data_IF_092259322234
#
_entry.id   IF_092259322234
#
_cell.length_a   1.000
_cell.length_b   1.000
_cell.length_c   1.000
_cell.angle_alpha   90.00
_cell.angle_beta   90.00
_cell.angle_gamma   90.00
#
_symmetry.space_group_name_H-M   'P 1'
#
loop_
_entity.id
_entity.type
_entity.pdbx_description
1 polymer ?
#
# COMPACT_ATOMS: atom_id res chain seq x y z
N UNK A 1 -10.55 -24.60 12.28
CA UNK A 1 -11.16 -24.79 12.12
C UNK A 1 -12.41 -23.18 11.82
N UNK A 2 -12.36 -22.35 12.52
CA UNK A 2 -13.23 -21.02 12.23
C UNK A 2 -12.72 -20.60 10.48
N UNK A 3 -11.56 -20.41 11.16
CA UNK A 3 -10.61 -19.58 9.49
C UNK A 3 -10.73 -21.23 8.40
N UNK A 4 -10.69 -22.41 8.50
CA UNK A 4 -11.33 -23.24 7.42
C UNK A 4 -13.00 -23.22 6.60
N UNK A 5 -13.59 -22.66 7.81
CA UNK A 5 -14.73 -22.72 7.65
C UNK A 5 -14.85 -21.35 6.90
N UNK A 6 -14.63 -20.57 7.00
CA UNK A 6 -14.41 -18.85 6.11
C UNK A 6 -13.47 -18.87 4.71
N UNK A 7 -12.63 -19.82 4.73
CA UNK A 7 -12.19 -20.01 3.84
C UNK A 7 -12.15 -21.01 2.67
N UNK A 8 -12.95 -22.43 3.24
CA UNK A 8 -12.97 -23.69 2.65
C UNK A 8 -14.11 -24.12 2.99
N UNK A 9 -14.19 -25.27 2.12
CA UNK A 9 -15.92 -25.85 2.02
C UNK A 9 -16.35 -26.81 2.77
N UNK A 10 -17.08 -26.49 3.79
CA UNK A 10 -17.07 -27.56 5.10
C UNK A 10 -17.77 -29.18 4.56
N UNK A 11 -17.25 -30.46 4.89
CA UNK A 11 -17.28 -31.33 4.23
C UNK A 11 -18.75 -31.83 4.14
N UNK A 12 -19.72 -31.61 4.34
CA UNK A 12 -20.82 -31.86 4.59
C UNK A 12 -22.11 -31.25 3.52
N UNK A 13 -21.47 -30.19 2.60
CA UNK A 13 -22.51 -29.35 0.86
C UNK A 13 -21.62 -29.38 0.04
N UNK A 14 -22.74 -29.57 -1.30
CA UNK A 14 -22.32 -29.49 -2.67
C UNK A 14 -21.48 -28.54 -3.41
N UNK A 15 -20.77 -29.28 -4.25
CA UNK A 15 -19.35 -28.38 -4.84
C UNK A 15 -19.19 -26.88 -5.60
N UNK A 16 -20.81 -26.06 -5.24
CA UNK A 16 -20.73 -24.39 -5.67
C UNK A 16 -20.23 -23.57 -4.07
N UNK A 17 -19.64 -24.47 -3.08
CA UNK A 17 -19.40 -23.59 -2.08
C UNK A 17 -18.14 -23.55 -2.08
N UNK A 18 -17.24 -22.02 -2.42
CA UNK A 18 -15.98 -21.60 -2.36
C UNK A 18 -16.64 -21.07 -1.37
N UNK A 19 -16.47 -20.50 -0.34
CA UNK A 19 -16.71 -18.93 -0.01
C UNK A 19 -15.50 -17.75 -0.42
N UNK A 20 -14.94 -18.44 -1.07
CA UNK A 20 -13.81 -17.20 -1.61
C UNK A 20 -12.99 -16.46 -0.19
N UNK A 21 -12.98 -17.28 0.44
CA UNK A 21 -12.35 -16.76 1.78
C UNK A 21 -13.02 -15.52 2.56
N UNK A 22 -14.39 -15.15 2.43
CA UNK A 22 -15.28 -14.85 3.08
C UNK A 22 -16.52 -15.55 3.51
N UNK A 23 -17.13 -14.83 4.58
CA UNK A 23 -19.00 -15.72 4.97
C UNK A 23 -19.22 -14.56 5.67
N UNK A 24 -21.20 -14.53 5.44
CA UNK A 24 -21.92 -13.54 6.18
C UNK A 24 -21.68 -14.26 7.22
N UNK A 25 -22.07 -13.11 8.50
CA UNK A 25 -21.89 -13.36 9.63
C UNK A 25 -22.79 -13.93 10.36
N UNK A 26 -24.02 -13.85 9.34
CA UNK A 26 -25.25 -14.62 10.06
C UNK A 26 -25.80 -15.96 9.41
N UNK A 27 -24.60 -16.36 8.55
CA UNK A 27 -24.49 -17.45 8.21
C UNK A 27 -23.39 -17.93 9.09
N UNK A 28 -21.98 -17.57 8.77
CA UNK A 28 -21.50 -18.14 10.24
C UNK A 28 -21.89 -18.63 11.40
N UNK A 29 -22.77 -17.82 11.97
CA UNK A 29 -23.26 -17.98 13.28
C UNK A 29 -24.81 -19.12 13.19
N UNK A 30 -25.26 -19.20 11.94
CA UNK A 30 -25.96 -21.02 11.57
C UNK A 30 -24.88 -21.93 11.90
N UNK A 31 -24.02 -22.07 11.33
CA UNK A 31 -22.97 -23.04 11.16
C UNK A 31 -22.44 -23.41 12.22
N UNK A 32 -22.00 -22.47 13.15
CA UNK A 32 -21.43 -22.65 14.67
C UNK A 32 -22.51 -22.90 15.74
N UNK A 33 -22.47 -23.76 16.25
CA UNK A 33 -22.82 -23.75 17.30
C UNK A 33 -22.67 -22.93 18.87
N UNK A 34 -22.59 -21.90 19.55
CA UNK A 34 -21.69 -21.10 20.49
C UNK A 34 -21.45 -19.94 20.05
N UNK A 35 -22.34 -19.00 19.97
CA UNK A 35 -22.23 -17.60 19.71
C UNK A 35 -21.08 -16.56 20.63
N UNK A 36 -21.28 -17.28 22.13
CA UNK A 36 -20.53 -16.58 22.72
C UNK A 36 -18.65 -16.52 22.41
N UNK A 37 -18.21 -17.92 22.80
CA UNK A 37 -17.10 -18.27 21.68
C UNK A 37 -17.00 -18.07 20.62
N UNK A 38 -18.05 -17.94 19.58
CA UNK A 38 -17.54 -17.34 17.97
C UNK A 38 -17.61 -16.01 18.15
N UNK A 39 -18.02 -15.27 19.12
CA UNK A 39 -17.40 -13.77 19.09
C UNK A 39 -16.82 -13.46 19.87
N UNK A 40 -15.47 -14.07 20.57
CA UNK A 40 -14.51 -14.29 21.30
C UNK A 40 -13.50 -14.47 20.10
N UNK A 41 -13.97 -14.89 19.39
CA UNK A 41 -12.59 -15.47 18.48
C UNK A 41 -12.68 -14.91 17.31
N UNK A 42 -14.07 -13.97 16.46
CA UNK A 42 -13.77 -13.16 15.73
C UNK A 42 -13.24 -11.93 16.06
N UNK A 43 -13.16 -11.16 17.50
CA UNK A 43 -12.04 -10.18 17.72
C UNK A 43 -10.44 -10.54 17.34
N UNK A 44 -9.93 -11.56 16.99
CA UNK A 44 -8.28 -11.64 16.87
C UNK A 44 -9.12 -11.25 15.09
N UNK A 45 -7.99 -9.72 15.20
CA UNK A 45 -7.90 -9.14 14.33
C UNK A 45 -6.91 -9.22 13.14
N UNK A 46 -6.04 -10.63 13.75
CA UNK A 46 -4.82 -11.28 12.77
C UNK A 46 -5.61 -12.34 12.39
N UNK A 47 -6.78 -12.59 12.76
CA UNK A 47 -7.54 -13.73 11.99
C UNK A 47 -8.48 -13.79 11.11
N UNK A 48 -9.31 -12.64 11.54
CA UNK A 48 -10.39 -12.29 11.01
C UNK A 48 -10.57 -10.53 11.20
N UNK A 49 -11.40 -10.19 9.62
CA UNK A 49 -11.47 -9.11 9.63
C UNK A 49 -13.19 -9.01 9.40
N UNK A 50 -13.76 -7.84 9.97
CA UNK A 50 -15.24 -7.69 10.09
C UNK A 50 -15.00 -6.65 9.12
N UNK A 51 -16.13 -6.94 8.21
CA UNK A 51 -16.41 -5.90 7.07
C UNK A 51 -17.82 -5.77 6.88
N UNK A 52 -18.41 -4.12 6.67
CA UNK A 52 -19.50 -3.72 6.07
C UNK A 52 -19.50 -3.47 4.47
N UNK A 53 -20.71 -4.78 3.96
CA UNK A 53 -21.16 -4.43 2.47
C UNK A 53 -22.28 -3.86 1.83
N UNK A 54 -22.28 -3.11 1.28
CA UNK A 54 -23.67 -2.89 0.51
C UNK A 54 -24.51 -4.15 0.09
N UNK A 55 -25.80 -4.29 0.65
CA UNK A 55 -26.73 -5.24 -0.26
C UNK A 55 -26.89 -4.70 -1.64
N UNK A 56 -26.47 -6.44 -2.47
CA UNK A 56 -27.03 -6.20 -4.16
C UNK A 56 -28.70 -6.27 -3.77
N UNK A 57 -29.39 -5.08 -3.28
CA UNK A 57 -30.96 -4.22 -4.44
C UNK A 57 -31.43 -3.70 -3.19
N UNK A 58 -32.06 -2.34 -3.37
CA UNK A 58 -32.89 -1.94 -3.34
C UNK A 58 -34.04 -1.90 -1.88
N UNK A 59 -33.77 -3.14 -0.46
CA UNK A 59 -34.21 -2.81 0.51
C UNK A 59 -33.52 -1.66 1.45
N UNK A 60 -33.63 -0.84 2.18
CA UNK A 60 -33.55 0.48 2.62
C UNK A 60 -32.16 -0.12 3.43
N UNK A 61 -31.04 0.64 2.88
CA UNK A 61 -29.61 1.12 3.65
C UNK A 61 -29.22 -0.34 4.71
N UNK A 62 -29.59 -1.65 4.33
CA UNK A 62 -29.58 -2.58 5.51
C UNK A 62 -27.44 -3.01 4.54
N UNK A 63 -26.18 -2.32 5.66
CA UNK A 63 -25.03 -3.27 5.57
C UNK A 63 -25.16 -4.32 5.69
N UNK A 64 -24.79 -5.39 5.21
CA UNK A 64 -24.63 -7.06 5.42
C UNK A 64 -23.11 -7.04 5.96
N UNK A 65 -22.98 -7.44 7.81
CA UNK A 65 -21.55 -7.76 8.06
C UNK A 65 -21.29 -9.35 7.12
N UNK A 66 -20.03 -8.93 6.93
CA UNK A 66 -19.52 -10.04 6.39
C UNK A 66 -17.99 -10.27 7.01
N UNK A 67 -17.56 -11.91 7.14
CA UNK A 67 -16.65 -12.24 7.96
C UNK A 67 -15.34 -12.34 7.52
N UNK A 68 -14.33 -11.31 6.86
CA UNK A 68 -13.40 -12.07 5.85
C UNK A 68 -11.93 -12.58 6.49
N UNK A 69 -11.31 -13.93 5.90
CA UNK A 69 -10.53 -14.62 6.64
C UNK A 69 -9.04 -13.50 6.59
N UNK A 70 -8.08 -13.34 7.73
CA UNK A 70 -7.10 -12.49 7.88
C UNK A 70 -5.58 -13.53 8.50
N UNK A 71 -4.85 -12.77 7.48
CA UNK A 71 -3.67 -13.66 8.19
C UNK A 71 -2.27 -12.40 7.89
N UNK A 72 -1.45 -12.65 8.57
CA UNK A 72 -0.12 -11.90 8.40
C UNK A 72 0.86 -13.02 7.99
N UNK A 73 0.88 -14.22 7.29
CA UNK A 73 1.29 -14.97 6.76
C UNK A 73 1.55 -14.10 5.29
N UNK A 74 3.20 -14.53 5.13
CA UNK A 74 3.90 -13.30 3.49
C UNK A 74 4.38 -14.95 2.92
N UNK A 75 4.82 -14.93 1.71
CA UNK A 75 6.00 -15.36 1.10
C UNK A 75 7.19 -14.89 1.61
N UNK A 76 8.46 -15.54 1.72
CA UNK A 76 9.49 -14.84 1.64
C UNK A 76 9.96 -14.39 -0.02
N UNK A 77 10.56 -13.19 0.13
CA UNK A 77 11.16 -12.83 -0.75
C UNK A 77 12.93 -13.37 -1.07
N UNK A 78 13.39 -13.77 -0.65
CA UNK A 78 14.73 -14.32 -0.68
C UNK A 78 15.12 -16.07 -0.82
N UNK A 79 13.77 -16.84 -1.05
CA UNK A 79 13.89 -18.23 -1.18
C UNK A 79 14.61 -18.55 -2.66
N UNK A 80 14.76 -17.70 -3.86
CA UNK A 80 14.96 -18.01 -4.80
C UNK A 80 16.50 -18.20 -5.01
N UNK A 81 16.91 -17.51 -4.35
CA UNK A 81 18.49 -17.14 -4.48
C UNK A 81 19.38 -17.55 -3.34
N UNK A 82 19.01 -18.94 -2.94
CA UNK A 82 19.98 -19.57 -2.14
C UNK A 82 19.99 -18.72 -0.99
N UNK A 83 19.82 -17.48 -0.61
CA UNK A 83 20.16 -16.62 0.93
C UNK A 83 18.87 -16.62 1.87
N UNK A 84 18.54 -17.79 1.88
CA UNK A 84 17.66 -18.19 3.38
C UNK A 84 17.59 -19.30 3.54
N UNK A 85 18.69 -19.77 4.60
CA UNK A 85 18.94 -20.42 5.95
C UNK A 85 17.30 -21.33 6.66
N UNK A 86 16.10 -20.56 6.41
CA UNK A 86 15.12 -21.74 6.73
C UNK A 86 14.65 -21.12 8.37
N UNK A 87 15.17 -19.61 8.62
CA UNK A 87 14.35 -19.04 9.99
C UNK A 87 13.95 -17.75 9.69
N UNK A 88 12.94 -17.65 8.73
CA UNK A 88 12.71 -16.18 8.09
C UNK A 88 10.92 -16.17 8.82
N UNK A 89 10.50 -16.78 9.27
CA UNK A 89 8.86 -16.67 9.61
C UNK A 89 8.14 -16.21 8.16
N UNK A 90 8.73 -16.85 7.21
CA UNK A 90 7.89 -16.94 5.66
C UNK A 90 7.84 -18.18 4.98
N UNK A 91 6.34 -18.11 4.20
CA UNK A 91 6.62 -19.03 3.63
C UNK A 91 7.56 -19.40 2.08
N UNK A 92 7.95 -20.82 1.84
CA UNK A 92 8.88 -21.05 0.65
C UNK A 92 7.81 -21.41 0.08
N UNK A 93 7.08 -20.89 -1.68
CA UNK A 93 6.55 -21.23 -2.33
C UNK A 93 6.50 -20.11 -3.91
N UNK A 94 6.77 -21.14 -4.55
CA UNK A 94 6.51 -20.59 -6.17
C UNK A 94 5.09 -19.69 -6.45
N UNK A 95 6.08 -18.39 -6.16
CA UNK A 95 4.32 -17.31 -6.50
C UNK A 95 3.67 -17.75 -8.03
N UNK A 96 3.92 -18.33 -8.50
CA UNK A 96 3.40 -19.00 -10.07
C UNK A 96 2.29 -20.15 -9.87
N UNK A 97 2.94 -21.13 -9.10
CA UNK A 97 1.92 -22.31 -8.63
C UNK A 97 0.99 -21.69 -7.57
N UNK A 98 1.42 -21.01 -7.12
CA UNK A 98 0.14 -20.11 -6.29
C UNK A 98 -0.73 -18.95 -6.61
N UNK A 99 -0.12 -18.78 -8.26
CA UNK A 99 -1.44 -18.17 -8.80
C UNK A 99 -2.43 -19.56 -9.39
N UNK A 100 -1.76 -20.50 -9.49
CA UNK A 100 -2.40 -21.33 -10.21
C UNK A 100 -1.35 -22.32 -11.23
N UNK A 101 -1.23 -21.83 -11.93
CA UNK A 101 0.08 -21.74 -13.32
C UNK A 101 1.05 -21.14 -13.39
N UNK A 102 2.29 -23.03 -12.53
CA UNK A 102 3.35 -22.80 -13.33
C UNK A 102 3.98 -23.06 -14.97
N UNK A 103 4.78 -22.11 -15.02
CA UNK A 103 5.02 -22.77 -16.71
C UNK A 103 6.42 -24.04 -16.27
N UNK A 104 7.36 -23.77 -15.54
CA UNK A 104 8.44 -24.97 -15.21
C UNK A 104 7.46 -26.13 -14.88
N UNK A 105 6.77 -26.51 -14.26
CA UNK A 105 5.43 -27.58 -13.33
C UNK A 105 4.66 -27.75 -14.87
N UNK A 106 3.90 -26.94 -15.58
CA UNK A 106 3.48 -27.38 -16.90
C UNK A 106 4.13 -28.24 -17.86
N UNK A 107 5.82 -27.44 -17.54
CA UNK A 107 6.35 -28.01 -18.84
C UNK A 107 7.48 -29.48 -18.44
N UNK A 108 6.83 -29.73 -17.12
CA UNK A 108 7.76 -31.29 -16.84
C UNK A 108 8.80 -30.96 -15.95
N UNK A 109 9.10 -29.44 -15.77
CA UNK A 109 11.21 -28.56 -15.94
C UNK A 109 10.63 -28.69 -13.88
N UNK A 110 12.19 -29.10 -13.43
CA UNK A 110 12.41 -28.76 -12.02
C UNK A 110 11.78 -27.11 -12.13
N UNK A 111 11.20 -26.75 -10.63
CA UNK A 111 11.27 -25.66 -10.45
C UNK A 111 12.14 -25.64 -9.56
N UNK A 112 13.10 -23.89 -9.67
CA UNK A 112 13.58 -23.26 -8.29
C UNK A 112 13.06 -23.28 -7.17
N UNK A 113 11.76 -23.05 -7.42
CA UNK A 113 10.90 -22.80 -6.17
C UNK A 113 9.72 -23.74 -5.57
N UNK A 114 9.52 -23.82 -4.19
CA UNK A 114 8.89 -25.19 -3.90
C UNK A 114 7.68 -24.63 -4.04
N UNK A 115 6.64 -25.83 -4.52
CA UNK A 115 5.39 -26.39 -4.72
C UNK A 115 4.37 -26.95 -3.96
N UNK A 116 4.76 -27.38 -2.83
CA UNK A 116 4.38 -27.74 -1.77
C UNK A 116 4.23 -27.17 -0.82
N UNK A 117 2.92 -26.80 -0.72
CA UNK A 117 2.26 -26.16 0.66
C UNK A 117 2.83 -26.01 2.37
N UNK A 118 2.59 -27.64 2.02
CA UNK A 118 3.27 -28.42 3.42
C UNK A 118 4.39 -28.95 3.42
N UNK A 119 5.15 -28.42 2.54
CA UNK A 119 6.66 -28.73 2.90
C UNK A 119 7.07 -28.19 4.15
N UNK A 120 8.18 -29.44 4.42
CA UNK A 120 9.20 -29.32 6.15
C UNK A 120 9.29 -27.87 6.89
N UNK A 121 9.43 -27.13 6.19
CA UNK A 121 9.50 -25.16 6.47
C UNK A 121 8.24 -24.69 6.62
N UNK A 122 7.78 -24.83 5.43
CA UNK A 122 6.22 -24.08 5.42
C UNK A 122 5.02 -24.89 6.43
N UNK A 123 5.67 -25.90 6.66
CA UNK A 123 4.52 -26.76 8.06
C UNK A 123 4.86 -25.75 9.55
N UNK A 124 5.95 -25.75 9.65
CA UNK A 124 6.73 -24.81 11.31
C UNK A 124 6.32 -23.49 10.75
N UNK A 125 6.12 -23.12 9.42
CA UNK A 125 5.38 -21.26 9.85
C UNK A 125 3.93 -21.54 9.58
N UNK A 126 3.17 -22.46 9.28
CA UNK A 126 2.07 -22.28 8.75
C UNK A 126 1.33 -22.55 10.43
N UNK A 127 2.11 -23.43 11.55
CA UNK A 127 1.97 -23.88 12.75
C UNK A 127 2.13 -22.51 13.61
N UNK A 128 2.74 -21.65 13.44
CA UNK A 128 2.89 -20.54 13.74
C UNK A 128 1.64 -19.67 14.19
N UNK A 129 1.26 -19.77 12.89
CA UNK A 129 0.12 -18.86 12.25
C UNK A 129 -1.11 -19.77 12.27
N UNK A 130 -1.38 -20.95 13.02
CA UNK A 130 -2.69 -21.94 13.24
C UNK A 130 -3.35 -22.35 11.43
N UNK A 131 -2.45 -22.30 10.80
CA UNK A 131 -3.08 -22.46 9.38
C UNK A 131 -2.42 -24.24 8.55
N UNK A 132 -1.80 -24.61 9.77
CA UNK A 132 -1.19 -26.36 9.39
C UNK A 132 -2.46 -27.21 8.87
N UNK A 133 -3.95 -26.97 8.93
CA UNK A 133 -4.81 -28.11 8.71
C UNK A 133 -5.92 -27.16 7.23
N UNK A 134 -5.42 -25.85 6.69
CA UNK A 134 -5.79 -25.59 5.51
C UNK A 134 -5.52 -26.31 4.38
N UNK A 135 -5.92 -26.67 3.51
CA UNK A 135 -5.33 -27.31 2.18
C UNK A 135 -5.01 -26.04 1.52
N UNK A 136 -4.14 -26.57 0.31
CA UNK A 136 -3.81 -25.52 -0.78
C UNK A 136 -4.37 -24.72 -1.04
N UNK A 137 -5.60 -25.24 -1.70
CA UNK A 137 -6.24 -24.06 -2.14
C UNK A 137 -6.97 -23.25 -1.56
N UNK A 138 -7.20 -23.65 -0.11
CA UNK A 138 -7.61 -22.70 0.96
C UNK A 138 -6.36 -21.58 1.09
N UNK A 139 -5.13 -22.18 1.75
CA UNK A 139 -4.01 -21.44 1.31
C UNK A 139 -4.09 -20.41 0.41
N UNK A 140 -4.29 -20.71 -0.45
CA UNK A 140 -4.31 -19.96 -1.91
C UNK A 140 -5.12 -18.72 -2.23
N UNK A 141 -6.41 -19.04 -1.27
CA UNK A 141 -7.59 -17.60 -1.17
C UNK A 141 -6.67 -17.04 -0.41
N UNK A 142 -6.42 -17.57 0.97
CA UNK A 142 -6.16 -16.80 1.78
C UNK A 142 -5.05 -16.00 1.73
N UNK A 143 -3.56 -16.38 0.69
CA UNK A 143 -2.87 -15.93 0.91
C UNK A 143 -3.11 -14.78 -0.40
N UNK A 144 -3.81 -14.58 -1.58
CA UNK A 144 -4.42 -14.04 -2.31
C UNK A 144 -4.97 -12.67 -2.08
N UNK A 145 -5.20 -12.71 -1.01
CA UNK A 145 -6.43 -11.50 -0.51
C UNK A 145 -5.46 -10.97 0.45
N UNK A 146 -4.71 -11.85 1.47
CA UNK A 146 -3.98 -11.27 2.67
C UNK A 146 -2.32 -10.11 1.77
N UNK A 147 -2.30 -10.84 0.47
CA UNK A 147 -0.89 -10.11 -0.12
C UNK A 147 -1.12 -9.36 -1.27
N UNK A 148 -1.56 -7.81 -1.59
CA UNK A 148 -1.32 -7.19 -2.58
C UNK A 148 -0.66 -7.47 -3.44
N UNK A 149 0.73 -7.63 -2.96
CA UNK A 149 1.90 -7.82 -4.08
C UNK A 149 1.64 -9.06 -5.46
N UNK A 150 0.52 -10.25 -4.50
CA UNK A 150 0.04 -11.67 -5.11
C UNK A 150 -0.99 -10.90 -6.60
N UNK A 151 -1.67 -10.49 -6.30
CA UNK A 151 -2.48 -9.55 -7.22
C UNK A 151 -2.14 -8.93 -8.63
N UNK A 152 -2.65 -9.10 -9.48
CA UNK A 152 -2.45 -7.74 -10.82
C UNK A 152 -2.89 -6.66 -9.85
N UNK A 153 -1.83 -5.76 -10.76
CA UNK A 153 -2.18 -4.34 -10.94
C UNK A 153 -3.31 -3.71 -11.27
N UNK A 154 -3.64 -2.95 -10.72
CA UNK A 154 -5.37 -2.75 -11.59
C UNK A 154 -4.86 -0.94 -12.19
N UNK A 155 -5.04 -0.62 -13.17
CA UNK A 155 -4.80 0.57 -14.24
C UNK A 155 -5.13 1.88 -13.17
N UNK A 156 -4.65 2.69 -12.53
CA UNK A 156 -5.31 3.79 -12.28
C UNK A 156 -5.19 4.91 -13.40
N UNK A 157 -4.95 4.82 -14.12
CA UNK A 157 -5.34 5.74 -15.94
C UNK A 157 -6.89 5.12 -16.63
N UNK A 158 -6.92 4.02 -15.99
CA UNK A 158 -8.01 3.57 -17.05
C UNK A 158 -9.38 3.93 -16.04
N UNK A 159 -9.16 4.05 -14.78
CA UNK A 159 -9.94 4.42 -13.79
C UNK A 159 -10.30 5.82 -13.69
N UNK A 160 -9.61 6.56 -14.81
CA UNK A 160 -10.01 8.19 -14.90
C UNK A 160 -10.04 8.51 -16.19
N UNK A 161 -10.68 9.93 -16.57
CA UNK A 161 -11.12 10.29 -17.96
C UNK A 161 -12.20 9.73 -18.70
N UNK A 162 -12.34 10.27 -19.77
CA UNK A 162 -13.44 9.60 -20.98
C UNK A 162 -12.78 9.15 -21.73
N UNK A 163 -13.69 8.05 -22.39
CA UNK A 163 -13.58 6.74 -23.24
C UNK A 163 -13.22 5.65 -22.97
N UNK A 164 -12.99 4.33 -24.00
CA UNK A 164 -13.13 2.98 -23.69
C UNK A 164 -12.09 2.50 -22.91
N UNK A 165 -10.49 3.30 -22.82
CA UNK A 165 -9.57 3.31 -21.95
C UNK A 165 -9.41 4.19 -21.19
N UNK A 166 -10.39 4.91 -20.52
CA UNK A 166 -10.25 6.41 -20.10
C UNK A 166 -8.88 7.18 -20.19
N UNK A 167 -8.38 7.29 -19.27
CA UNK A 167 -6.66 8.16 -19.76
C UNK A 167 -5.88 7.30 -19.77
N UNK A 168 -5.67 6.20 -19.81
CA UNK A 168 -4.50 4.95 -20.29
C UNK A 168 -4.06 5.10 -21.69
N UNK A 169 -3.17 5.53 -21.75
CA UNK A 169 -2.13 5.90 -23.20
C UNK A 169 -1.91 4.53 -23.58
N UNK A 170 -1.44 3.51 -22.69
CA UNK A 170 -1.31 2.09 -23.09
C UNK A 170 -2.60 1.60 -23.76
N UNK A 171 -3.35 1.66 -23.54
CA UNK A 171 -4.83 1.01 -24.18
C UNK A 171 -4.39 -0.63 -24.00
N UNK A 172 -4.94 -1.12 -25.09
CA UNK A 172 -4.76 -2.72 -25.21
C UNK A 172 -2.97 -3.15 -25.02
N UNK A 173 -2.25 -2.64 -24.25
CA UNK A 173 -0.82 -3.21 -24.68
C UNK A 173 -0.66 -2.49 -23.40
N UNK A 174 -1.37 -1.92 -22.39
CA UNK A 174 -1.23 -1.86 -20.68
C UNK A 174 -1.06 -3.26 -20.21
N UNK A 175 0.48 -3.70 -19.49
CA UNK A 175 0.11 -5.00 -18.45
C UNK A 175 -0.65 -4.55 -17.03
N UNK A 176 -1.33 -3.28 -16.66
CA UNK A 176 -2.33 -3.15 -15.59
C UNK A 176 -3.41 -4.01 -16.23
N UNK A 177 -4.70 -3.96 -15.03
CA UNK A 177 -5.99 -4.63 -15.48
C UNK A 177 -6.40 -3.50 -15.63
N UNK A 178 -7.81 -3.48 -16.69
CA UNK A 178 -8.70 -2.59 -16.54
C UNK A 178 -9.78 -3.06 -16.61
N UNK A 179 -10.35 -2.66 -14.97
CA UNK A 179 -11.08 -3.13 -14.02
C UNK A 179 -11.61 -1.91 -13.14
N UNK A 180 -12.49 -1.98 -13.05
CA UNK A 180 -13.47 -0.74 -12.71
C UNK A 180 -13.06 -0.74 -10.64
N UNK A 181 -12.17 0.19 -10.42
CA UNK A 181 -11.52 0.20 -9.18
C UNK A 181 -12.85 0.10 -8.03
N UNK A 182 -13.78 1.01 -8.23
CA UNK A 182 -14.96 0.84 -7.62
C UNK A 182 -15.69 -0.45 -7.10
N UNK A 183 -15.94 -1.27 -7.95
CA UNK A 183 -16.65 -2.25 -8.25
C UNK A 183 -15.47 -3.32 -7.32
N UNK A 184 -14.51 -3.40 -7.21
CA UNK A 184 -12.98 -4.40 -6.75
C UNK A 184 -13.02 -3.94 -4.97
N UNK A 185 -14.47 -2.17 -5.10
CA UNK A 185 -13.84 -2.21 -3.26
C UNK A 185 -15.58 -2.02 -3.10
N UNK A 186 -16.43 -3.22 -3.71
CA UNK A 186 -17.83 -3.31 -3.57
C UNK A 186 -18.95 -2.12 -3.58
N UNK A 187 -18.32 -1.21 -3.86
CA UNK A 187 -18.78 0.84 -4.14
C UNK A 187 -18.93 1.21 -5.29
N UNK A 188 -19.21 -0.09 -6.00
CA UNK A 188 -19.24 0.34 -7.70
C UNK A 188 -21.20 1.16 -7.34
N UNK A 189 -21.49 2.36 -7.31
CA UNK A 189 -22.93 3.00 -7.67
C UNK A 189 -23.98 2.20 -8.74
N UNK A 190 -22.80 2.19 -10.17
CA UNK A 190 -23.43 1.76 -11.46
C UNK A 190 -23.83 0.87 -12.14
N UNK A 191 -23.21 -0.33 -10.90
CA UNK A 191 -23.45 -1.73 -11.37
C UNK A 191 -23.00 -1.72 -12.79
N UNK A 192 -23.87 -2.67 -13.55
CA UNK A 192 -24.25 -2.67 -15.61
C UNK A 192 -23.75 -1.94 -15.86
N UNK A 193 -24.11 -0.43 -15.34
CA UNK A 193 -24.03 0.53 -16.43
C UNK A 193 -23.07 1.36 -15.87
N UNK A 194 -21.85 0.72 -15.42
CA UNK A 194 -20.47 1.45 -15.04
C UNK A 194 -20.02 1.30 -16.53
N UNK A 195 -19.24 3.02 -16.57
CA UNK A 195 -18.62 3.36 -17.32
C UNK A 195 -16.90 2.26 -17.72
N UNK A 196 -16.96 1.52 -16.62
CA UNK A 196 -15.85 0.92 -16.52
C UNK A 196 -15.98 -0.60 -16.37
N UNK A 197 -15.18 -1.48 -16.94
CA UNK A 197 -15.29 -2.84 -17.10
C UNK A 197 -15.38 -3.56 -15.60
N UNK A 198 -16.72 -4.19 -15.22
CA UNK A 198 -16.59 -5.28 -14.35
C UNK A 198 -16.26 -6.79 -14.40
N UNK A 199 -16.08 -6.90 -15.68
CA UNK A 199 -16.25 -8.22 -16.20
C UNK A 199 -14.57 -8.47 -16.23
N UNK A 200 -14.13 -9.90 -15.74
CA UNK A 200 -12.52 -10.57 -15.60
C UNK A 200 -12.44 -11.62 -16.50
N UNK A 201 -13.28 -12.01 -17.25
CA UNK A 201 -13.56 -12.96 -18.14
C UNK A 201 -13.46 -12.33 -19.92
N UNK A 202 -13.44 -11.27 -20.12
CA UNK A 202 -13.78 -10.53 -20.96
C UNK A 202 -12.46 -11.12 -21.43
N UNK A 203 -12.57 -11.15 -23.02
CA UNK A 203 -10.78 -11.61 -23.49
C UNK A 203 -9.75 -11.14 -23.20
N UNK A 204 -9.55 -9.91 -23.36
CA UNK A 204 -8.54 -8.71 -23.29
C UNK A 204 -7.84 -9.18 -21.83
N UNK A 205 -8.71 -9.07 -20.55
CA UNK A 205 -8.43 -9.20 -19.33
C UNK A 205 -8.15 -10.62 -18.84
N UNK A 206 -9.01 -11.44 -19.50
CA UNK A 206 -8.37 -13.00 -19.66
C UNK A 206 -7.15 -13.44 -19.96
N UNK A 207 -7.10 -13.20 -21.10
CA UNK A 207 -5.33 -13.35 -21.39
C UNK A 207 -4.08 -12.97 -20.85
N UNK A 208 -4.59 -11.51 -20.12
CA UNK A 208 -3.59 -10.90 -19.41
C UNK A 208 -3.11 -11.67 -18.39
N UNK A 209 -4.24 -11.91 -17.38
CA UNK A 209 -4.18 -12.66 -16.16
C UNK A 209 -3.49 -13.94 -16.23
N UNK A 210 -4.22 -14.63 -17.58
CA UNK A 210 -3.11 -15.82 -17.99
C UNK A 210 -1.87 -15.82 -18.59
N UNK A 211 -1.30 -14.88 -19.02
CA UNK A 211 -0.06 -14.69 -18.99
C UNK A 211 0.85 -14.34 -17.54
N UNK A 212 0.70 -13.94 -16.75
CA UNK A 212 0.64 -13.97 -15.33
C UNK A 212 0.75 -15.10 -14.53
N UNK A 213 0.14 -15.92 -15.42
CA UNK A 213 -0.02 -17.26 -14.84
C UNK A 213 -0.98 -17.86 -13.56
N UNK A 214 -2.18 -17.05 -13.87
CA UNK A 214 -3.22 -17.37 -13.22
C UNK A 214 -3.98 -18.55 -13.84
N UNK A 215 -5.05 -19.62 -13.13
CA UNK A 215 -5.91 -20.39 -13.67
C UNK A 215 -7.10 -19.96 -13.76
N UNK A 216 -8.00 -20.53 -14.72
CA UNK A 216 -9.04 -20.09 -15.02
C UNK A 216 -10.32 -20.04 -13.59
N UNK A 217 -10.22 -21.44 -12.64
CA UNK A 217 -10.86 -20.86 -11.44
C UNK A 217 -10.16 -20.14 -10.40
N UNK A 218 -8.93 -19.77 -10.63
CA UNK A 218 -8.37 -18.66 -9.45
C UNK A 218 -9.06 -17.40 -10.62
N UNK A 219 -9.22 -16.94 -11.52
CA UNK A 219 -9.56 -15.87 -11.95
C UNK A 219 -10.99 -15.80 -12.33
N UNK A 220 -12.17 -16.34 -11.41
CA UNK A 220 -13.08 -16.44 -11.33
C UNK A 220 -13.47 -16.05 -9.58
N UNK A 221 -12.80 -16.34 -8.86
CA UNK A 221 -12.67 -15.49 -7.58
C UNK A 221 -12.26 -14.77 -7.42
N UNK A 222 -11.47 -13.56 -8.66
CA UNK A 222 -10.58 -12.37 -8.73
C UNK A 222 -11.38 -11.35 -7.27
N UNK A 223 -13.13 -11.13 -8.05
CA UNK A 223 -13.74 -10.40 -7.98
C UNK A 223 -13.61 -10.45 -5.97
N UNK A 224 -14.26 -11.21 -5.71
CA UNK A 224 -14.07 -11.61 -4.21
C UNK A 224 -12.57 -11.14 -3.66
N UNK A 225 -11.58 -11.77 -3.91
CA UNK A 225 -10.41 -11.96 -3.37
C UNK A 225 -10.06 -10.49 -3.51
N UNK A 226 -10.20 -9.55 -4.30
CA UNK A 226 -10.06 -7.84 -4.12
C UNK A 226 -11.09 -7.72 -2.92
N UNK A 227 -12.19 -7.50 -3.41
CA UNK A 227 -13.03 -6.51 -2.36
C UNK A 227 -12.44 -7.52 -0.99
N UNK A 228 -12.10 -8.56 -0.46
CA UNK A 228 -11.62 -9.22 0.88
C UNK A 228 -10.36 -8.32 1.19
N UNK A 229 -9.63 -8.07 0.19
CA UNK A 229 -8.69 -7.28 0.54
C UNK A 229 -8.76 -5.99 0.42
N UNK A 230 -9.52 -5.26 -0.05
CA UNK A 230 -9.56 -4.25 0.67
C UNK A 230 -10.66 -3.94 1.92
N UNK A 231 -10.88 -5.21 2.15
CA UNK A 231 -11.93 -4.45 3.49
C UNK A 231 -10.60 -5.27 4.33
N UNK A 232 -10.05 -5.44 3.88
CA UNK A 232 -8.54 -5.72 4.79
C UNK A 232 -7.76 -4.52 5.50
N UNK A 233 -7.82 -4.05 3.91
CA UNK A 233 -6.70 -3.30 3.92
C UNK A 233 -7.71 -1.47 4.87
N UNK A 234 -8.72 -1.69 5.06
CA UNK A 234 -9.56 -0.30 4.87
C UNK A 234 -9.69 -0.66 6.71
N UNK A 235 -10.04 -2.14 7.09
CA UNK A 235 -9.93 -2.73 8.75
C UNK A 235 -8.61 -2.33 9.69
N UNK A 236 -7.28 -2.08 8.89
CA UNK A 236 -6.11 -2.02 9.15
C UNK A 236 -5.78 -0.51 9.36
N UNK A 237 -6.31 0.35 8.24
CA UNK A 237 -6.41 1.92 8.35
C UNK A 237 -6.89 2.35 9.54
N UNK A 238 -8.36 1.51 10.25
CA UNK A 238 -8.98 1.78 11.55
C UNK A 238 -8.56 1.85 12.70
N UNK A 239 -8.15 0.53 12.44
CA UNK A 239 -7.04 0.09 13.28
C UNK A 239 -5.99 0.98 14.15
N UNK A 240 -5.08 1.46 13.36
CA UNK A 240 -4.42 2.69 13.09
C UNK A 240 -4.44 3.70 13.63
N UNK A 241 -5.72 4.22 12.85
CA UNK A 241 -6.61 5.53 13.55
C UNK A 241 -7.10 5.66 14.53
N UNK A 242 -7.54 4.52 15.72
CA UNK A 242 -7.64 4.09 17.14
C UNK A 242 -6.30 4.19 18.36
N UNK A 243 -5.58 3.72 17.35
CA UNK A 243 -4.26 4.04 18.66
C UNK A 243 -3.10 5.05 18.32
N UNK A 244 -2.86 5.99 17.09
CA UNK A 244 -2.60 6.97 16.89
C UNK A 244 -3.75 8.35 16.62
N UNK A 245 -3.83 8.63 17.93
CA UNK A 245 -4.28 10.04 18.33
C UNK A 245 -2.94 10.87 18.57
N UNK A 246 -2.32 11.11 17.39
CA UNK A 246 -1.39 12.24 16.94
C UNK A 246 -1.12 12.42 15.67
N UNK A 247 -1.05 12.95 14.61
CA UNK A 247 -0.70 13.32 13.77
C UNK A 247 -0.04 12.55 12.52
N UNK A 248 -0.87 11.75 11.78
CA UNK A 248 -0.61 11.71 9.94
C UNK A 248 -1.53 11.77 9.54
N UNK A 249 -3.08 12.18 9.68
CA UNK A 249 -3.61 12.93 8.52
C UNK A 249 -3.44 14.88 8.67
N UNK A 250 -2.87 15.31 9.61
CA UNK A 250 -1.98 16.49 9.15
C UNK A 250 -1.55 16.84 8.19
N UNK A 251 -0.32 15.54 7.84
CA UNK A 251 0.81 15.77 7.01
C UNK A 251 0.55 15.71 5.82
N UNK A 252 -1.23 15.22 5.69
CA UNK A 252 -1.54 15.31 4.06
C UNK A 252 -2.14 16.27 3.32
N UNK A 253 -3.26 16.93 4.57
CA UNK A 253 -3.34 17.97 4.45
C UNK A 253 -2.68 19.65 4.61
N UNK A 254 -1.98 19.47 5.27
CA UNK A 254 -0.32 20.55 4.83
C UNK A 254 0.38 20.34 3.73
N UNK A 255 0.28 19.23 3.15
CA UNK A 255 0.76 19.25 1.65
C UNK A 255 -0.05 20.35 0.60
N UNK A 256 1.34 20.88 -0.30
CA UNK A 256 0.85 22.30 -1.33
C UNK A 256 -0.48 21.34 -2.14
N UNK A 257 -1.28 21.92 -2.63
CA UNK A 257 -1.65 20.82 -3.70
C UNK A 257 -0.88 21.12 -5.44
N UNK A 258 -0.74 20.13 -5.86
CA UNK A 258 -0.18 20.13 -6.68
C UNK A 258 -0.94 20.03 -7.84
N UNK A 259 -2.38 20.45 -8.09
CA UNK A 259 -2.75 20.45 -8.88
C UNK A 259 -3.21 22.14 -8.87
N UNK A 260 -3.05 22.78 -8.18
CA UNK A 260 -2.78 24.28 -7.81
C UNK A 260 -1.70 25.02 -8.64
N UNK A 261 -0.97 24.47 -8.10
CA UNK A 261 0.57 24.84 -8.81
C UNK A 261 0.27 24.80 -10.78
N UNK A 262 -0.11 23.56 -11.14
CA UNK A 262 -0.62 23.88 -12.72
C UNK A 262 -2.23 24.42 -12.32
N UNK A 263 -2.52 25.66 -12.36
CA UNK A 263 -3.53 25.60 -12.51
C UNK A 263 -5.00 24.91 -13.18
N UNK A 264 -4.84 23.72 -12.40
CA UNK A 264 -6.11 22.94 -12.76
C UNK A 264 -6.71 21.90 -11.71
N UNK A 265 -6.49 22.91 -10.58
CA UNK A 265 -7.07 22.44 -8.83
C UNK A 265 -9.12 22.75 -9.32
N UNK A 266 -9.79 21.30 -9.62
CA UNK A 266 -10.79 21.44 -9.77
C UNK A 266 -11.77 21.74 -8.56
N UNK A 267 -11.07 22.06 -7.30
CA UNK A 267 -11.67 22.08 -6.21
C UNK A 267 -11.78 23.39 -5.34
N UNK A 268 -11.18 24.03 -5.95
CA UNK A 268 -10.58 25.32 -5.75
C UNK A 268 -10.64 25.37 -3.92
N UNK A 269 -11.19 26.57 -3.40
CA UNK A 269 -11.86 26.90 -1.87
C UNK A 269 -12.29 25.87 -1.01
N UNK A 270 -12.44 24.92 -1.89
CA UNK A 270 -12.87 23.13 -1.19
C UNK A 270 -11.86 22.03 -0.87
N UNK A 271 -10.80 22.63 -1.48
CA UNK A 271 -9.40 21.77 -1.71
C UNK A 271 -9.29 21.58 -0.16
N UNK A 272 -9.24 19.88 0.19
CA UNK A 272 -7.99 19.62 0.97
C UNK A 272 -6.57 20.11 1.64
N UNK A 273 -6.11 20.55 0.91
CA UNK A 273 -4.36 20.99 0.39
C UNK A 273 -4.59 22.36 0.09
N UNK A 274 -3.48 22.65 0.71
CA UNK A 274 -2.75 24.16 0.82
C UNK A 274 -2.90 24.79 -0.54
N UNK A 275 -3.37 26.07 -1.24
CA UNK A 275 -3.45 26.16 -2.22
C UNK A 275 -1.97 27.29 -1.87
N UNK A 276 -1.12 27.41 -2.78
CA UNK A 276 0.22 28.28 -2.68
C UNK A 276 0.79 28.08 -3.92
N UNK A 277 1.61 29.47 -4.12
CA UNK A 277 1.76 29.55 -5.97
C UNK A 277 3.24 29.48 -6.07
N UNK A 278 3.83 28.73 -5.01
CA UNK A 278 5.44 27.71 -4.79
C UNK A 278 5.23 26.31 -4.55
N UNK A 279 6.45 25.59 -4.79
CA UNK A 279 5.94 23.94 -4.69
C UNK A 279 6.82 23.93 -3.00
N UNK A 280 6.62 25.04 -1.89
CA UNK A 280 7.53 24.90 -1.19
C UNK A 280 6.36 26.59 -0.02
N UNK A 281 6.12 26.44 1.41
CA UNK A 281 5.69 27.49 2.02
C UNK A 281 6.73 27.58 3.32
N UNK A 282 7.31 29.05 3.73
CA UNK A 282 7.60 28.73 4.93
C UNK A 282 6.77 29.43 5.63
N UNK A 283 6.72 29.01 7.19
CA UNK A 283 6.01 29.35 8.10
C UNK A 283 6.42 29.33 9.23
N UNK A 284 6.32 30.49 10.30
CA UNK A 284 6.44 31.03 11.81
C UNK A 284 5.14 30.75 12.52
N UNK A 285 5.42 30.29 13.54
CA UNK A 285 4.01 30.10 14.84
C UNK A 285 4.37 32.05 15.30
N UNK A 286 3.09 31.80 15.18
CA UNK A 286 2.78 33.83 15.87
C UNK A 286 1.47 33.41 16.88
N UNK A 287 1.49 33.07 18.24
CA UNK A 287 0.34 32.23 18.54
C UNK A 287 0.16 31.13 18.77
N UNK A 288 -1.38 31.41 18.23
CA UNK A 288 -2.03 29.51 17.81
C UNK A 288 -2.11 29.99 16.36
N UNK A 289 -1.48 30.96 15.63
CA UNK A 289 -1.28 30.98 13.88
C UNK A 289 0.13 30.71 13.06
N UNK A 290 -0.15 30.80 12.14
CA UNK A 290 0.78 30.54 11.20
C UNK A 290 1.06 31.52 10.37
N UNK A 291 2.55 32.33 10.18
CA UNK A 291 2.34 33.36 9.45
C UNK A 291 3.41 33.01 8.25
N UNK A 292 3.25 33.37 7.11
CA UNK A 292 4.26 33.38 6.02
C UNK A 292 5.48 34.07 6.01
N UNK A 293 6.51 33.94 6.11
CA UNK A 293 7.59 34.46 5.52
C UNK A 293 8.24 35.11 4.50
N UNK A 294 8.30 36.45 4.70
CA UNK A 294 8.93 37.11 3.03
C UNK A 294 9.98 36.74 2.31
N UNK A 295 10.96 36.39 2.72
CA UNK A 295 12.07 36.14 2.12
C UNK A 295 12.17 34.12 2.09
N UNK A 296 11.04 33.82 1.34
CA UNK A 296 11.39 32.31 1.46
C UNK A 296 12.13 31.32 0.38
N UNK A 297 11.85 32.13 -0.22
CA UNK A 297 12.94 31.60 -1.75
C UNK A 297 14.62 31.64 -1.16
N UNK A 298 15.42 32.62 -0.21
CA UNK A 298 16.78 32.74 0.42
C UNK A 298 16.91 31.69 1.23
N UNK A 299 15.54 31.57 2.29
CA UNK A 299 14.89 30.45 3.07
C UNK A 299 15.26 28.82 2.51
N UNK A 300 14.74 28.76 1.58
CA UNK A 300 15.03 27.27 0.93
C UNK A 300 16.17 27.29 0.44
N UNK A 301 16.65 27.73 -0.28
CA UNK A 301 18.06 28.11 -1.06
C UNK A 301 18.92 27.73 0.31
N UNK A 302 19.11 28.17 1.30
CA UNK A 302 19.84 28.38 2.35
C UNK A 302 19.46 26.61 3.03
N UNK A 303 17.85 26.43 3.01
CA UNK A 303 17.86 24.89 3.68
C UNK A 303 18.23 23.67 2.48
N UNK A 304 18.18 23.89 1.38
CA UNK A 304 18.48 22.49 0.29
C UNK A 304 20.39 22.67 0.47
N UNK A 305 21.30 23.36 1.01
CA UNK A 305 22.32 23.31 1.35
C UNK A 305 22.80 22.56 2.78
N UNK A 306 22.77 21.52 2.82
CA UNK A 306 23.75 20.51 3.97
C UNK A 306 24.49 20.94 4.85
N UNK A 307 25.28 21.80 4.40
CA UNK A 307 26.31 22.15 4.82
C UNK A 307 25.89 24.04 5.98
N UNK A 308 24.81 24.67 5.31
CA UNK A 308 24.07 25.52 6.42
C UNK A 308 23.07 25.25 7.22
N UNK A 309 23.44 25.61 8.26
CA UNK A 309 22.42 24.87 9.70
C UNK A 309 21.85 26.34 10.10
N UNK A 310 22.20 26.76 9.45
CA UNK A 310 21.58 28.26 10.11
C UNK A 310 21.29 29.29 8.19
N UNK A 311 20.12 29.88 8.09
CA UNK A 311 20.06 31.35 7.34
C UNK A 311 21.22 32.19 7.45
N UNK A 312 21.96 32.83 6.39
CA UNK A 312 22.86 33.93 6.91
C UNK A 312 22.22 35.22 6.09
N UNK A 313 23.02 36.77 6.82
CA UNK A 313 22.49 37.72 6.53
C UNK A 313 22.99 37.90 4.88
N UNK A 314 22.31 38.05 4.31
CA UNK A 314 22.42 38.72 2.79
C UNK A 314 22.91 39.82 2.53
N UNK A 315 23.67 40.05 1.74
CA UNK A 315 24.91 41.17 1.29
C UNK A 315 23.71 42.90 1.29
N UNK A 316 22.59 42.88 1.38
CA UNK A 316 21.77 43.37 1.31
C UNK A 316 20.98 44.29 2.28
N UNK A 317 21.67 43.63 3.82
CA UNK A 317 21.23 44.86 4.78
C UNK A 317 20.00 44.39 5.03
N UNK A 318 19.27 43.36 4.63
CA UNK A 318 18.01 42.84 4.90
C UNK A 318 18.35 41.85 6.48
N UNK A 319 17.54 42.12 7.64
CA UNK A 319 17.12 41.61 8.79
C UNK A 319 16.19 39.99 8.41
N UNK A 320 16.97 38.92 7.97
CA UNK A 320 16.27 38.13 8.19
C UNK A 320 16.07 37.64 9.57
N UNK A 321 15.23 36.40 9.45
CA UNK A 321 14.28 35.75 10.66
C UNK A 321 15.74 35.10 10.89
N UNK A 322 16.07 34.85 12.02
CA UNK A 322 17.28 33.45 12.47
C UNK A 322 16.53 32.05 12.47
N UNK A 323 16.64 31.51 11.56
CA UNK A 323 15.96 29.92 11.57
C UNK A 323 17.35 29.37 11.85
N UNK A 324 17.05 28.21 12.41
CA UNK A 324 17.89 27.09 12.73
C UNK A 324 17.56 25.51 12.23
N UNK A 325 17.35 25.57 10.98
CA UNK A 325 17.31 24.33 9.93
C UNK A 325 17.26 22.70 10.94
N UNK A 326 18.32 22.90 11.99
CA UNK A 326 18.11 21.77 13.18
C UNK A 326 17.28 21.48 13.46
N UNK A 327 16.73 22.70 14.41
CA UNK A 327 15.82 22.58 15.40
C UNK A 327 14.37 22.86 15.07
N UNK A 328 14.29 23.40 13.39
CA UNK A 328 13.12 24.20 13.15
C UNK A 328 12.48 25.13 13.89
N UNK A 329 13.33 26.50 14.27
CA UNK A 329 13.00 27.36 15.18
C UNK A 329 13.88 28.46 14.80
N UNK A 330 12.75 29.81 15.26
CA UNK A 330 13.84 30.88 15.12
C UNK A 330 13.63 31.92 16.17
N UNK A 331 14.37 32.11 17.32
CA UNK A 331 14.46 32.22 18.80
C UNK A 331 13.75 31.05 19.40
N UNK A 332 12.40 31.67 19.83
CA UNK A 332 12.01 31.09 20.82
C UNK A 332 10.34 30.36 19.56
N UNK A 333 10.29 30.78 18.56
CA UNK A 333 9.25 30.84 17.43
C UNK A 333 9.39 29.48 16.97
N UNK A 334 8.50 28.73 16.70
CA UNK A 334 8.45 27.62 15.78
C UNK A 334 8.79 27.81 14.38
N UNK A 335 9.25 26.98 13.64
CA UNK A 335 9.02 27.35 12.35
C UNK A 335 8.89 25.87 11.29
N UNK A 336 8.09 26.19 10.36
CA UNK A 336 7.89 25.34 9.18
C UNK A 336 7.84 25.09 7.98
N UNK A 337 8.34 23.70 7.57
CA UNK A 337 7.72 24.27 6.31
C UNK A 337 6.77 22.71 5.07
N UNK A 338 5.93 23.39 4.36
CA UNK A 338 4.84 22.78 3.76
C UNK A 338 5.47 22.48 2.19
N UNK A 339 5.56 21.45 1.85
CA UNK A 339 6.15 21.22 0.64
C UNK A 339 4.87 20.17 -0.30
N UNK A 340 5.46 20.07 -1.85
CA UNK A 340 4.55 19.85 -2.55
C UNK A 340 4.03 17.82 -2.04
N UNK A 341 3.86 16.89 -2.84
CA UNK A 341 3.70 15.58 -2.28
C UNK A 341 5.19 14.84 -3.17
N UNK A 342 5.65 14.15 -1.58
CA UNK A 342 7.06 13.56 -2.82
C UNK A 342 7.15 12.94 -3.66
N UNK A 343 7.99 12.77 -4.79
CA UNK A 343 7.81 12.76 -6.14
C UNK A 343 8.54 11.10 -5.88
N UNK A 344 8.18 10.21 -4.96
CA UNK A 344 8.59 8.66 -4.60
C UNK A 344 7.14 8.39 -4.68
N UNK A 345 6.14 9.32 -3.98
CA UNK A 345 4.76 8.84 -3.80
C UNK A 345 3.84 9.41 -5.47
N UNK A 346 4.45 10.09 -5.96
CA UNK A 346 4.40 10.53 -7.58
C UNK A 346 4.31 9.86 -8.73
N UNK A 347 4.06 9.77 -9.66
CA UNK A 347 4.64 9.24 -10.86
C UNK A 347 5.59 10.24 -11.24
N UNK A 348 7.12 10.06 -12.63
CA UNK A 348 7.73 11.34 -12.77
C UNK A 348 7.30 12.02 -13.70
N UNK A 349 6.16 12.37 -13.82
CA UNK A 349 5.42 13.99 -15.17
C UNK A 349 5.47 14.69 -13.91
N UNK A 350 5.33 14.92 -12.65
CA UNK A 350 5.40 15.97 -11.68
C UNK A 350 6.23 16.56 -11.62
N UNK A 351 6.59 17.38 -12.29
CA UNK A 351 7.80 17.89 -12.45
C UNK A 351 8.47 19.36 -11.12
N UNK A 352 6.96 19.23 -10.42
CA UNK A 352 6.80 20.18 -9.30
C UNK A 352 6.66 19.11 -7.88
N UNK A 353 6.56 17.95 -7.88
CA UNK A 353 7.07 17.02 -6.29
C UNK A 353 8.13 17.06 -6.23
N UNK A 354 8.19 17.29 -4.30
CA UNK A 354 9.37 17.40 -3.73
C UNK A 354 10.57 15.95 -3.95
N UNK A 355 11.75 16.40 -4.44
CA UNK A 355 12.66 15.54 -4.03
C UNK A 355 13.33 15.62 -2.55
N UNK A 356 13.39 14.21 -1.96
CA UNK A 356 13.82 14.12 -0.73
C UNK A 356 15.64 14.07 -1.10
N UNK A 357 16.50 14.56 -0.57
CA UNK A 357 17.75 14.14 -0.72
C UNK A 357 18.39 13.74 0.60
N UNK A 358 18.94 12.34 1.12
CA UNK A 358 19.47 12.02 2.51
C UNK A 358 21.42 11.98 2.27
N UNK A 359 21.40 12.98 2.95
CA UNK A 359 22.70 13.41 3.04
C UNK A 359 23.25 12.84 4.77
N UNK A 360 24.87 12.60 4.57
CA UNK A 360 25.11 12.55 5.55
C UNK A 360 27.02 12.82 6.30
N UNK A 361 27.35 13.47 6.88
CA UNK A 361 28.80 13.89 7.14
C UNK A 361 29.84 12.68 6.93
N UNK A 362 30.64 12.88 6.37
CA UNK A 362 31.80 11.95 6.64
C UNK A 362 33.21 12.15 7.28
N UNK A 363 33.62 11.14 7.84
CA UNK A 363 35.02 11.13 8.75
C UNK A 363 35.79 12.48 8.89
N UNK A 364 36.02 13.15 7.41
CA UNK A 364 36.36 14.53 6.82
C UNK A 364 35.61 15.65 7.15
N UNK A 365 34.02 15.85 8.13
CA UNK A 365 33.68 16.37 8.09
C UNK A 365 32.59 17.20 6.58
N UNK A 366 32.70 16.32 5.70
CA UNK A 366 32.40 16.75 4.33
C UNK A 366 30.81 16.02 4.24
N UNK A 367 29.94 16.96 3.81
CA UNK A 367 28.93 16.11 3.24
C UNK A 367 28.07 15.93 2.17
N UNK A 368 27.75 14.31 2.13
CA UNK A 368 28.10 13.42 0.84
C UNK A 368 26.63 12.86 1.39
N UNK A 369 26.49 12.83 -0.65
CA UNK A 369 24.73 12.23 -1.08
C UNK A 369 24.49 10.60 -0.96
N UNK A 370 23.89 10.28 -0.13
CA UNK A 370 22.95 9.09 0.28
C UNK A 370 22.95 8.48 -1.32
N UNK A 371 23.92 7.13 -1.70
CA UNK A 371 23.20 6.82 -2.96
C UNK A 371 24.08 6.77 -4.54
N UNK A 372 24.73 8.22 -4.31
CA UNK A 372 26.06 8.66 -5.02
C UNK A 372 27.32 7.83 -5.73
N UNK A 373 27.54 7.00 -4.33
CA UNK A 373 28.94 6.07 -4.86
C UNK A 373 28.85 5.12 -6.10
N UNK A 374 29.18 4.83 -7.19
CA UNK A 374 30.29 4.42 -8.05
C UNK A 374 29.49 3.43 -8.59
N UNK A 375 29.58 3.16 -10.33
CA UNK A 375 29.27 2.23 -11.26
C UNK A 375 29.72 0.92 -10.87
N UNK A 376 28.65 0.17 -11.29
CA UNK A 376 29.51 -1.72 -11.12
C UNK A 376 28.68 -2.08 -10.16
N UNK A 377 27.92 -2.83 -9.89
CA UNK A 377 27.13 -3.95 -9.16
C UNK A 377 26.64 -3.39 -7.87
N UNK A 378 25.80 -2.72 -8.27
CA UNK A 378 24.51 -2.95 -6.87
C UNK A 378 23.12 -2.11 -6.95
N UNK A 379 22.60 -2.26 -8.59
CA UNK A 379 21.18 -1.67 -8.88
C UNK A 379 20.25 -3.05 -9.11
N UNK A 380 19.85 -3.55 -8.05
CA UNK A 380 18.44 -3.93 -7.19
C UNK A 380 18.12 -4.31 -5.89
N UNK A 381 17.30 -3.80 -5.31
CA UNK A 381 16.33 -3.94 -4.09
C UNK A 381 16.95 -2.80 -3.00
N UNK A 382 16.38 -2.54 -2.42
CA UNK A 382 16.43 -1.42 -0.89
C UNK A 382 15.68 0.18 -1.43
N UNK A 383 14.40 0.21 -1.46
CA UNK A 383 13.86 1.74 -0.81
C UNK A 383 12.58 0.66 0.48
N UNK A 384 11.83 1.20 1.38
CA UNK A 384 11.22 0.94 2.25
C UNK A 384 11.49 -0.41 3.51
N UNK A 385 12.88 -0.07 3.40
CA UNK A 385 13.14 -0.46 4.88
C UNK A 385 14.49 -0.70 5.49
N UNK A 386 14.34 1.19 5.72
CA UNK A 386 15.61 1.22 6.60
C UNK A 386 15.35 2.66 7.86
N UNK A 387 14.20 2.93 7.74
CA UNK A 387 13.35 3.75 9.61
C UNK A 387 13.87 2.65 10.59
N UNK A 388 14.05 1.32 10.69
CA UNK A 388 14.24 0.39 11.67
C UNK A 388 16.00 0.52 11.66
N UNK A 389 16.76 0.86 10.87
CA UNK A 389 18.22 -0.45 11.28
C UNK A 389 19.55 1.28 11.15
N UNK A 390 18.62 1.98 11.52
CA UNK A 390 19.58 3.52 11.74
C UNK A 390 19.81 4.06 12.67
N UNK A 391 18.92 3.05 13.61
CA UNK A 391 19.03 3.84 15.16
C UNK A 391 20.48 2.59 16.33
N UNK A 392 20.68 2.01 15.26
CA UNK A 392 21.57 1.10 15.87
C UNK A 392 23.43 0.66 15.44
N UNK A 393 23.28 1.40 14.41
CA UNK A 393 24.71 1.60 14.32
C UNK A 393 25.63 2.69 13.03
N UNK A 394 26.18 3.24 14.50
CA UNK A 394 27.28 4.63 13.66
C UNK A 394 26.72 5.61 14.00
N UNK A 395 27.50 6.77 14.64
CA UNK A 395 26.82 7.97 15.53
C UNK A 395 26.98 8.98 14.15
N UNK A 396 26.34 8.72 13.70
CA UNK A 396 25.84 9.68 12.42
C UNK A 396 24.71 10.35 12.37
N UNK A 397 25.00 11.86 12.06
CA UNK A 397 23.91 12.71 11.82
C UNK A 397 23.44 13.06 10.78
N UNK A 398 22.01 12.34 10.28
CA UNK A 398 21.74 11.97 8.73
C UNK A 398 20.73 13.24 8.73
N UNK A 399 20.55 14.05 7.74
CA UNK A 399 20.00 15.11 7.40
C UNK A 399 19.10 15.01 5.92
N UNK A 400 17.72 15.22 5.84
CA UNK A 400 16.56 15.15 4.75
C UNK A 400 16.80 16.01 4.31
N UNK A 401 16.98 16.74 2.93
CA UNK A 401 16.95 18.06 2.90
C UNK A 401 16.05 17.78 1.65
#
# INVERSE_FOLDING_TARGET
>A
HLQANIVGISPSQPPDGQHGGCLELGELQRRLAGGQELARALRDAGRFTLARRPEPRGAAAAELAVVVATSGVRLCPAQGGGGCAGRCGRLHLCKYHLKGVCRNQRARKECKFVHNFHSEHNLCVLRQYGLENLSGDELRQLLLQNDPLLLPEVCLYYNKGDGPYGSCTYGKICTKLHICQYFLQGQCRFGSNCKRSHDFLNSECYEKLERQGMSSDTIKKLPTTYMNMYDIKNSERKHSSSQESSNTNDDELEQICLYHLYKNCLFKDKCIRVHFHLPYRWQIADGDTWKDLKNMEEIEEAYCDPSKTRNGITESGSVLPYICFQSMCSGLAKVRRLSTPSAVTRPPHFILTTEWIWHWKDEYGLWQEYGKMVSTWFRKTFAIQLREKFAEDLNLSPRQR
#
